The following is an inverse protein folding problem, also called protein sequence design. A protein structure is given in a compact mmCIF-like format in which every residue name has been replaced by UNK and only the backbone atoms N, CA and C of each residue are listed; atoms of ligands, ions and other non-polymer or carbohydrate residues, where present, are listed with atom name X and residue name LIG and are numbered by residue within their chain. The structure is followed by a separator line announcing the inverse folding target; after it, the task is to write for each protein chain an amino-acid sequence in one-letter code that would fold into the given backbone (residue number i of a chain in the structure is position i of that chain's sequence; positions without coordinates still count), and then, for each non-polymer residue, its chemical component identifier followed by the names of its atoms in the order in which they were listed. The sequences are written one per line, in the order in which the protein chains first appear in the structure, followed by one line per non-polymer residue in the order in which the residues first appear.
data_IF_499938891123
#
_entry.id   IF_499938891123
#
_cell.length_a   1.000
_cell.length_b   1.000
_cell.length_c   1.000
_cell.angle_alpha   90.00
_cell.angle_beta   90.00
_cell.angle_gamma   90.00
#
_symmetry.space_group_name_H-M   'P 1'
#
loop_
_entity.id
_entity.type
_entity.pdbx_description
1 polymer ?
#
# COMPACT_ATOMS: atom_id res chain seq x y z
N UNK A 1 11.74 20.39 30.24
CA UNK A 1 12.68 19.86 28.89
C UNK A 1 12.14 20.29 27.97
N UNK A 2 10.37 19.87 27.46
CA UNK A 2 10.18 20.53 26.46
C UNK A 2 9.83 21.67 25.58
N UNK A 3 9.81 22.25 26.37
CA UNK A 3 10.18 24.04 25.68
C UNK A 3 11.57 23.88 25.02
N UNK A 4 12.72 22.89 25.36
CA UNK A 4 13.68 23.98 25.00
C UNK A 4 14.49 23.02 23.97
N UNK A 5 12.95 21.70 23.13
CA UNK A 5 13.26 20.96 22.14
C UNK A 5 12.48 21.74 20.99
N UNK A 6 11.04 22.66 21.13
CA UNK A 6 10.52 23.18 20.26
C UNK A 6 11.43 24.38 19.90
N UNK A 7 12.35 24.84 20.53
CA UNK A 7 12.89 26.27 20.50
C UNK A 7 14.05 25.91 19.33
N UNK A 8 14.72 24.45 19.45
CA UNK A 8 15.35 23.84 18.26
C UNK A 8 14.94 23.63 17.58
N UNK A 9 13.82 22.91 17.52
CA UNK A 9 12.84 22.89 15.81
C UNK A 9 12.77 23.57 14.86
N UNK A 10 12.05 24.65 15.42
CA UNK A 10 12.13 26.18 15.14
C UNK A 10 13.49 26.74 14.49
N UNK A 11 14.51 26.51 15.15
CA UNK A 11 15.75 27.45 14.74
C UNK A 11 16.61 26.49 13.73
N UNK A 12 16.29 25.85 13.58
CA UNK A 12 16.71 24.34 12.04
C UNK A 12 15.75 25.20 11.30
N UNK A 13 14.55 24.97 11.08
CA UNK A 13 13.51 25.09 10.75
C UNK A 13 13.72 26.71 9.65
N UNK A 14 14.54 27.84 10.84
CA UNK A 14 14.34 29.17 10.33
C UNK A 14 16.07 28.75 9.27
N UNK A 15 16.93 27.94 9.88
CA UNK A 15 17.97 28.11 8.94
C UNK A 15 18.12 27.19 7.97
N UNK A 16 17.49 26.06 7.48
CA UNK A 16 17.28 25.71 6.34
C UNK A 16 16.08 26.57 5.43
N UNK A 17 15.22 27.09 6.09
CA UNK A 17 14.51 28.51 4.71
C UNK A 17 15.50 29.56 4.38
N UNK A 18 16.11 29.93 5.24
CA UNK A 18 17.54 30.81 5.17
C UNK A 18 18.21 30.40 3.76
N UNK A 19 18.93 29.04 3.82
CA UNK A 19 19.89 28.54 3.12
C UNK A 19 18.61 27.81 1.66
N UNK A 20 17.62 27.62 2.05
CA UNK A 20 17.11 27.42 0.45
C UNK A 20 16.94 28.69 -0.30
N UNK A 21 16.77 29.78 0.37
CA UNK A 21 16.68 31.38 -0.02
C UNK A 21 18.15 31.79 -0.66
N UNK A 22 19.12 31.69 0.41
CA UNK A 22 20.27 31.86 -0.12
C UNK A 22 20.69 31.25 -1.55
N UNK A 23 20.07 29.65 -1.84
CA UNK A 23 20.37 28.99 -2.73
C UNK A 23 19.63 29.26 -3.90
N UNK A 24 18.62 29.69 -3.91
CA UNK A 24 17.98 29.77 -5.09
C UNK A 24 18.26 31.64 -5.41
N UNK A 25 18.82 32.04 -4.95
CA UNK A 25 19.19 33.59 -4.86
C UNK A 25 20.64 33.56 -5.38
N UNK A 26 21.38 32.28 -5.34
CA UNK A 26 22.87 31.94 -6.21
C UNK A 26 22.77 31.70 -7.40
N UNK A 27 21.62 30.41 -7.82
CA UNK A 27 21.03 30.03 -8.89
C UNK A 27 20.34 31.23 -9.87
N UNK A 28 20.26 31.97 -9.24
CA UNK A 28 19.39 32.97 -10.17
C UNK A 28 20.17 34.08 -10.66
N UNK A 29 21.71 33.76 -9.63
CA UNK A 29 22.76 35.20 -10.05
C UNK A 29 23.84 34.57 -10.98
N UNK A 30 24.26 33.06 -10.88
CA UNK A 30 25.09 32.18 -11.92
C UNK A 30 24.08 32.16 -13.35
N UNK A 31 22.57 32.44 -13.76
CA UNK A 31 21.96 32.31 -14.51
C UNK A 31 22.26 30.95 -15.26
N UNK A 32 22.33 29.74 -14.48
CA UNK A 32 22.18 28.57 -14.39
C UNK A 32 20.65 28.11 -15.41
N UNK A 33 20.25 27.31 -15.88
CA UNK A 33 18.86 27.19 -16.18
C UNK A 33 18.78 26.20 -15.00
N UNK A 34 17.51 26.38 -14.24
CA UNK A 34 16.92 25.37 -13.10
C UNK A 34 17.56 24.32 -13.16
N UNK A 35 18.43 23.56 -12.26
CA UNK A 35 19.49 22.20 -13.42
C UNK A 35 18.29 21.10 -13.49
N UNK A 36 17.65 21.13 -14.91
CA UNK A 36 17.67 19.74 -15.28
C UNK A 36 18.73 18.62 -14.57
N UNK A 37 18.75 18.43 -13.14
CA UNK A 37 19.47 17.71 -12.86
C UNK A 37 19.41 16.53 -13.10
N UNK A 38 19.71 15.68 -13.48
CA UNK A 38 19.66 14.36 -13.75
C UNK A 38 19.45 13.64 -12.01
N UNK A 39 18.28 13.44 -11.57
CA UNK A 39 18.45 12.91 -10.10
C UNK A 39 18.92 11.45 -10.52
N UNK A 40 20.39 11.86 -9.56
CA UNK A 40 21.50 10.95 -9.79
C UNK A 40 20.57 9.82 -8.91
N UNK A 41 20.89 8.59 -8.91
CA UNK A 41 20.36 7.54 -8.20
C UNK A 41 21.04 7.48 -6.66
N UNK A 42 19.88 7.22 -5.83
CA UNK A 42 20.57 6.78 -4.55
C UNK A 42 21.33 5.88 -4.09
N UNK A 43 22.37 5.93 -3.48
CA UNK A 43 22.60 4.61 -3.26
C UNK A 43 21.89 3.77 -2.42
N UNK A 44 21.86 2.76 -2.97
CA UNK A 44 21.16 1.65 -1.86
C UNK A 44 21.21 1.59 0.08
N UNK A 45 22.59 1.99 0.15
CA UNK A 45 23.13 2.37 1.53
C UNK A 45 22.28 2.83 2.28
N UNK A 46 21.44 4.06 1.51
CA UNK A 46 20.59 4.95 2.49
C UNK A 46 19.47 4.61 2.44
N UNK A 47 18.68 3.45 1.95
CA UNK A 47 17.32 2.60 2.22
C UNK A 47 17.81 1.65 3.45
N UNK A 48 18.83 0.99 3.54
CA UNK A 48 19.68 -0.50 4.44
C UNK A 48 18.44 -0.73 5.91
N UNK A 49 18.42 0.89 6.50
CA UNK A 49 17.49 0.63 7.60
C UNK A 49 16.00 0.31 7.09
N UNK A 50 15.13 0.42 6.38
CA UNK A 50 14.42 0.48 6.10
C UNK A 50 13.95 -1.33 5.31
N UNK A 51 15.27 -1.06 4.91
CA UNK A 51 15.22 -2.88 3.90
C UNK A 51 15.12 -3.47 5.35
N UNK A 52 15.69 -3.81 6.47
CA UNK A 52 15.93 -4.44 7.31
C UNK A 52 14.33 -4.51 8.01
N UNK A 53 14.09 -3.44 8.65
CA UNK A 53 13.10 -3.23 9.09
C UNK A 53 11.85 -4.30 8.75
N UNK A 54 12.01 -3.91 7.18
CA UNK A 54 10.48 -4.22 6.09
C UNK A 54 10.42 -5.78 6.33
N UNK A 55 12.07 -6.33 5.90
CA UNK A 55 12.58 -7.88 5.98
C UNK A 55 12.13 -8.63 7.50
N UNK A 56 12.13 -7.40 8.84
CA UNK A 56 11.82 -8.35 9.88
C UNK A 56 10.37 -8.14 9.67
N UNK A 57 9.97 -7.13 9.67
CA UNK A 57 7.96 -7.55 9.71
C UNK A 57 7.75 -8.76 8.67
N UNK A 58 8.43 -8.78 7.75
CA UNK A 58 7.68 -9.49 6.80
C UNK A 58 8.04 -11.21 7.31
N UNK A 59 9.36 -11.26 7.76
CA UNK A 59 9.60 -12.63 8.18
C UNK A 59 8.96 -12.54 9.73
N UNK A 60 8.27 -11.67 10.58
CA UNK A 60 8.03 -11.78 11.73
C UNK A 60 6.49 -12.45 11.25
N UNK A 61 5.66 -12.00 10.00
CA UNK A 61 4.65 -12.32 10.12
C UNK A 61 4.74 -13.74 9.02
N UNK A 62 5.35 -13.93 8.24
CA UNK A 62 5.61 -15.76 7.13
C UNK A 62 5.73 -16.73 8.82
N UNK A 63 6.62 -16.20 9.47
CA UNK A 63 7.27 -17.55 10.67
C UNK A 63 6.35 -17.69 11.32
N UNK A 64 5.55 -16.42 11.70
CA UNK A 64 4.52 -16.40 12.87
C UNK A 64 3.16 -17.13 12.67
N UNK A 65 2.99 -16.74 11.05
CA UNK A 65 1.79 -17.40 10.42
C UNK A 65 1.43 -18.96 10.76
N UNK A 66 3.21 -19.26 9.90
CA UNK A 66 3.67 -21.10 10.08
C UNK A 66 3.22 -21.76 11.72
N UNK A 67 3.98 -20.65 12.39
CA UNK A 67 4.19 -21.32 13.88
C UNK A 67 2.79 -20.94 14.17
N UNK A 68 1.93 -20.67 14.36
CA UNK A 68 0.29 -20.55 15.01
C UNK A 68 -0.09 -21.37 13.89
N UNK A 69 -0.02 -21.77 12.95
CA UNK A 69 -1.08 -22.65 11.55
C UNK A 69 -0.23 -24.30 12.38
N UNK A 70 0.90 -24.28 12.74
CA UNK A 70 1.35 -25.80 12.96
C UNK A 70 1.36 -26.13 14.39
N UNK A 71 1.47 -25.05 15.60
CA UNK A 71 1.34 -25.64 16.96
C UNK A 71 0.56 -25.30 17.45
N UNK A 72 -0.77 -24.30 17.04
CA UNK A 72 -1.91 -24.48 17.80
C UNK A 72 -2.74 -25.35 17.34
N UNK A 73 -2.94 -25.84 17.82
CA UNK A 73 -4.74 -26.91 17.60
C UNK A 73 -5.70 -25.81 17.10
N UNK A 74 -6.14 -24.78 16.94
CA UNK A 74 -7.41 -23.60 16.82
C UNK A 74 -6.60 -23.51 15.55
N UNK A 75 -5.65 -23.57 15.24
CA UNK A 75 -5.05 -22.83 13.93
C UNK A 75 -5.55 -21.52 13.65
N UNK A 76 -6.09 -20.90 12.52
CA UNK A 76 -6.31 -20.02 11.91
C UNK A 76 -7.29 -19.07 13.34
N UNK A 77 -8.44 -19.60 14.00
CA UNK A 77 -8.80 -19.51 15.52
C UNK A 77 -8.07 -19.19 16.62
N UNK A 78 -6.76 -18.66 16.57
CA UNK A 78 -6.19 -19.10 17.74
C UNK A 78 -5.34 -17.83 17.80
N UNK A 79 -5.47 -17.68 19.17
CA UNK A 79 -5.17 -15.95 19.59
C UNK A 79 -4.08 -15.03 18.76
N UNK A 80 -2.36 -16.49 19.07
CA UNK A 80 -1.44 -16.17 18.17
C UNK A 80 -1.65 -15.19 16.47
N UNK A 81 -2.44 -16.27 15.72
CA UNK A 81 -2.95 -16.16 14.30
C UNK A 81 -3.58 -14.55 14.72
N UNK A 82 -4.54 -14.69 15.32
CA UNK A 82 -5.15 -13.23 15.39
C UNK A 82 -4.19 -12.27 15.31
N UNK A 83 -2.82 -12.07 16.31
CA UNK A 83 -1.88 -10.90 16.41
C UNK A 83 -1.70 -10.55 15.05
N UNK A 84 -1.12 -12.22 14.82
CA UNK A 84 -0.15 -12.37 13.60
C UNK A 84 -0.81 -10.81 12.28
N UNK A 85 -1.72 -12.17 11.55
CA UNK A 85 -2.97 -11.36 10.97
C UNK A 85 -2.90 -9.60 11.27
N UNK A 86 -2.85 -9.15 11.85
CA UNK A 86 -3.32 -7.82 12.72
C UNK A 86 -1.66 -6.90 11.97
N UNK A 87 -0.70 -7.79 11.92
CA UNK A 87 -0.09 -7.31 11.71
C UNK A 87 0.76 -7.39 9.79
N UNK A 88 -0.27 -8.42 9.51
CA UNK A 88 -0.21 -8.64 8.17
C UNK A 88 -0.65 -7.31 7.06
N UNK A 89 -1.45 -7.11 7.18
CA UNK A 89 -2.05 -5.82 5.96
C UNK A 89 -0.55 -4.45 6.61
N UNK A 90 -0.05 -4.72 7.53
CA UNK A 90 1.05 -3.03 8.12
C UNK A 90 2.52 -3.51 7.14
N UNK A 91 2.64 -5.10 7.23
CA UNK A 91 3.60 -5.63 6.29
C UNK A 91 3.77 -5.34 4.85
N UNK A 92 1.97 -5.30 4.26
CA UNK A 92 2.34 -5.40 2.85
C UNK A 92 1.96 -3.61 2.74
N UNK A 93 1.61 -2.71 3.81
CA UNK A 93 1.77 -1.67 3.80
C UNK A 93 3.52 -0.87 3.55
N UNK A 94 4.37 -1.23 4.28
CA UNK A 94 5.78 -0.66 4.48
C UNK A 94 6.39 -1.72 3.14
N UNK A 95 5.96 -2.96 2.65
CA UNK A 95 6.08 -3.45 1.32
C UNK A 95 6.07 -2.42 0.28
N UNK A 96 4.80 -1.71 0.22
CA UNK A 96 4.21 -0.46 -0.63
C UNK A 96 5.36 0.35 -0.36
N UNK A 97 5.77 0.75 0.86
CA UNK A 97 6.70 2.10 1.36
C UNK A 97 8.08 2.06 0.72
N UNK A 98 8.50 0.88 0.91
CA UNK A 98 9.56 0.46 0.53
C UNK A 98 10.09 0.59 -1.12
N UNK A 99 9.25 -0.15 -1.59
CA UNK A 99 8.95 0.08 -3.46
C UNK A 99 8.83 1.37 -3.63
N UNK A 100 7.93 2.29 -3.47
CA UNK A 100 7.71 4.01 -3.65
C UNK A 100 8.55 4.76 -2.98
N UNK A 101 9.50 4.38 -1.84
CA UNK A 101 9.84 5.16 -1.33
C UNK A 101 11.48 4.87 -2.01
N UNK A 102 11.76 4.36 -2.83
CA UNK A 102 12.60 3.84 -3.24
C UNK A 102 12.72 4.34 -4.83
N UNK A 103 11.60 5.21 -5.55
CA UNK A 103 11.91 5.28 -6.68
C UNK A 103 13.11 6.33 -7.48
N UNK A 104 13.80 7.14 -6.15
CA UNK A 104 14.92 7.89 -6.68
C UNK A 104 16.37 6.60 -6.23
N UNK A 105 15.87 5.44 -6.38
CA UNK A 105 17.24 4.25 -6.18
C UNK A 105 16.92 3.32 -7.46
N UNK A 106 17.53 2.96 -7.99
CA UNK A 106 16.99 1.89 -9.08
C UNK A 106 17.30 0.50 -8.90
N UNK A 107 18.23 0.30 -7.82
CA UNK A 107 19.23 -0.57 -7.49
C UNK A 107 18.33 -1.23 -5.92
N UNK A 108 17.94 0.07 -5.28
CA UNK A 108 17.02 -0.27 -3.88
C UNK A 108 15.63 -0.98 -4.36
N UNK A 109 14.95 -0.40 -5.17
CA UNK A 109 13.50 -0.28 -6.00
C UNK A 109 13.93 -2.14 -6.31
N UNK A 110 14.67 -2.31 -7.52
CA UNK A 110 14.70 -3.79 -7.85
C UNK A 110 14.56 -4.89 -6.55
N UNK A 111 15.71 -4.07 -5.57
CA UNK A 111 15.47 -4.82 -4.48
C UNK A 111 14.34 -4.80 -3.46
N UNK A 112 13.70 -3.89 -3.38
CA UNK A 112 11.99 -3.75 -2.68
C UNK A 112 11.23 -4.81 -3.29
N UNK A 113 10.92 -4.98 -4.88
CA UNK A 113 10.11 -6.09 -5.59
C UNK A 113 10.79 -7.31 -4.93
N UNK A 114 11.86 -7.54 -5.35
CA UNK A 114 12.10 -8.88 -4.82
C UNK A 114 12.00 -9.45 -3.24
N UNK A 115 12.19 -8.73 -2.10
CA UNK A 115 11.23 -8.86 -1.44
C UNK A 115 9.79 -8.85 -1.25
N UNK A 116 8.79 -8.09 -1.66
CA UNK A 116 7.62 -8.38 -1.92
C UNK A 116 7.34 -9.58 -2.55
N UNK A 117 8.05 -10.31 -3.68
CA UNK A 117 8.20 -11.19 -4.41
C UNK A 117 8.03 -12.47 -3.38
N UNK A 118 9.45 -12.58 -2.48
CA UNK A 118 9.75 -13.38 -1.68
C UNK A 118 8.64 -13.91 -0.59
N UNK A 119 8.19 -12.87 0.22
CA UNK A 119 6.78 -12.28 1.40
C UNK A 119 5.75 -12.94 0.27
N UNK A 120 5.60 -12.58 -0.91
CA UNK A 120 4.25 -13.05 -1.23
C UNK A 120 3.59 -14.58 -1.73
N UNK A 121 4.83 -15.27 -1.88
CA UNK A 121 5.12 -16.13 -2.33
C UNK A 121 5.14 -17.33 -1.30
N UNK A 122 5.68 -16.98 0.05
CA UNK A 122 5.48 -17.55 1.69
C UNK A 122 4.50 -17.51 1.51
N UNK A 123 3.37 -16.03 1.28
CA UNK A 123 2.02 -16.27 1.89
C UNK A 123 1.22 -17.78 0.81
N UNK A 124 1.78 -18.05 0.36
CA UNK A 124 1.19 -19.00 -0.75
C UNK A 124 0.84 -20.70 0.66
N UNK A 125 2.15 -20.73 1.03
CA UNK A 125 2.20 -21.83 1.91
C UNK A 125 1.58 -21.84 3.04
N UNK A 126 1.59 -20.27 3.80
CA UNK A 126 1.00 -19.75 5.46
C UNK A 126 0.18 -19.88 5.12
N UNK A 127 -1.25 -19.47 4.36
CA UNK A 127 -2.34 -19.35 4.00
C UNK A 127 -3.26 -20.71 3.74
N UNK A 128 -2.54 -21.41 2.68
CA UNK A 128 -2.55 -22.80 2.75
C UNK A 128 -2.77 -23.49 4.32
N UNK A 129 -1.61 -23.62 5.05
CA UNK A 129 -1.67 -24.21 6.01
C UNK A 129 -2.38 -23.69 6.98
N UNK A 130 -2.94 -22.27 6.92
CA UNK A 130 -3.56 -21.46 8.27
C UNK A 130 -5.25 -22.29 7.62
N UNK A 131 -5.70 -22.31 7.26
CA UNK A 131 -6.83 -23.08 6.25
C UNK A 131 -7.16 -24.64 6.67
N UNK A 132 -5.65 -25.59 6.06
CA UNK A 132 -5.78 -26.66 6.37
C UNK A 132 -5.63 -27.31 7.95
N UNK A 133 -5.23 -26.46 8.60
CA UNK A 133 -4.81 -26.86 10.30
C UNK A 133 -6.25 -27.10 10.70
N UNK A 134 -6.93 -26.46 10.05
CA UNK A 134 -8.64 -26.23 10.61
C UNK A 134 -9.82 -26.72 9.80
N UNK A 135 -9.29 -28.17 8.57
CA UNK A 135 -10.12 -28.71 8.02
C UNK A 135 -10.62 -28.18 7.16
N UNK A 136 -10.35 -26.74 6.35
CA UNK A 136 -10.84 -26.30 5.82
C UNK A 136 -10.84 -26.12 4.11
N UNK A 137 -10.45 -27.43 3.84
CA UNK A 137 -9.71 -27.66 2.74
C UNK A 137 -10.09 -26.94 1.14
N UNK A 138 -11.46 -27.32 0.91
CA UNK A 138 -11.89 -26.33 0.11
C UNK A 138 -10.93 -24.61 -0.04
N UNK A 139 -11.22 -24.29 0.99
CA UNK A 139 -10.42 -23.15 1.41
C UNK A 139 -8.77 -22.72 1.53
N UNK A 140 -8.49 -23.61 1.55
CA UNK A 140 -6.96 -23.95 1.77
C UNK A 140 -6.71 -23.73 0.34
N UNK A 141 -7.13 -24.77 -0.30
CA UNK A 141 -7.05 -24.51 -1.78
C UNK A 141 -7.07 -23.62 -2.60
N UNK A 142 -8.05 -22.91 -2.42
CA UNK A 142 -8.61 -21.34 -2.93
C UNK A 142 -7.47 -20.60 -2.84
N UNK A 143 -6.78 -20.70 -1.15
CA UNK A 143 -5.92 -19.55 -1.03
C UNK A 143 -4.45 -19.78 -1.52
N UNK A 144 -4.25 -21.30 -2.28
CA UNK A 144 -2.85 -21.53 -3.01
C UNK A 144 -3.24 -20.75 -4.30
N UNK A 145 -4.52 -20.64 -4.77
CA UNK A 145 -4.78 -19.60 -6.43
C UNK A 145 -4.65 -18.43 -5.85
N UNK A 146 -5.48 -17.98 -4.85
CA UNK A 146 -5.20 -16.39 -4.52
C UNK A 146 -4.32 -16.01 -4.54
N UNK A 147 -3.34 -16.70 -3.50
CA UNK A 147 -1.85 -16.44 -3.16
C UNK A 147 -0.66 -16.15 -4.24
N UNK A 148 -1.19 -17.47 -5.00
CA UNK A 148 -0.42 -17.31 -6.20
C UNK A 148 -1.01 -16.28 -7.01
N UNK A 149 -2.01 -15.74 -7.47
CA UNK A 149 -2.11 -14.91 -8.54
C UNK A 149 -1.61 -13.60 -7.92
N UNK A 150 -1.44 -12.89 -6.56
CA UNK A 150 -0.72 -12.17 -5.54
C UNK A 150 0.87 -12.28 -5.92
N UNK A 151 1.05 -13.43 -5.67
CA UNK A 151 2.81 -13.85 -6.01
C UNK A 151 3.03 -13.42 -7.36
N UNK A 152 2.43 -13.46 -8.32
CA UNK A 152 2.40 -12.89 -10.25
C UNK A 152 2.58 -11.70 -9.83
N UNK A 153 1.37 -11.46 -9.50
CA UNK A 153 0.73 -10.10 -10.03
C UNK A 153 1.41 -8.60 -9.66
N UNK A 154 1.72 -8.88 -8.00
CA UNK A 154 1.86 -7.52 -7.39
C UNK A 154 3.45 -7.58 -8.15
N UNK A 155 4.37 -8.42 -8.07
CA UNK A 155 5.81 -8.16 -8.59
C UNK A 155 5.55 -7.46 -9.75
N UNK A 156 5.09 -8.23 -10.54
CA UNK A 156 4.56 -7.61 -12.09
C UNK A 156 4.13 -5.83 -12.09
N UNK A 157 3.28 -6.16 -11.50
CA UNK A 157 2.31 -4.48 -11.53
C UNK A 157 3.47 -3.49 -10.79
N UNK A 158 3.66 -3.54 -9.46
CA UNK A 158 4.57 -2.77 -8.82
C UNK A 158 5.82 -2.52 -10.00
N UNK A 159 6.71 -3.46 -10.50
CA UNK A 159 8.04 -3.08 -11.84
C UNK A 159 7.07 -2.22 -12.63
N UNK A 160 5.83 -2.08 -13.53
CA UNK A 160 5.49 -1.25 -14.53
C UNK A 160 4.96 -0.45 -13.65
N UNK A 161 4.22 -0.25 -12.63
CA UNK A 161 4.13 0.99 -11.64
C UNK A 161 5.45 1.91 -11.38
N UNK A 162 6.75 1.67 -11.19
CA UNK A 162 7.63 2.05 -10.74
C UNK A 162 8.46 2.40 -11.84
N UNK A 163 8.73 1.33 -12.88
CA UNK A 163 8.82 2.26 -14.58
C UNK A 163 8.42 3.06 -14.96
N UNK A 164 7.09 3.38 -14.95
CA UNK A 164 6.18 4.49 -15.49
C UNK A 164 6.45 5.59 -14.54
N UNK A 165 6.43 5.34 -13.16
CA UNK A 165 6.72 6.79 -12.17
C UNK A 165 8.40 7.51 -12.59
N UNK A 166 8.91 6.35 -12.71
CA UNK A 166 10.62 6.81 -12.96
C UNK A 166 10.70 7.58 -14.28
N UNK A 167 9.81 7.64 -15.32
CA UNK A 167 9.39 8.23 -16.78
C UNK A 167 9.46 9.38 -16.93
N UNK A 168 8.79 9.46 -15.44
CA UNK A 168 7.92 11.32 -15.60
C UNK A 168 8.97 12.15 -14.23
N UNK A 169 10.16 11.49 -13.72
CA UNK A 169 10.69 12.54 -13.10
C UNK A 169 10.20 12.92 -11.80
N UNK A 170 10.97 13.91 -10.71
CA UNK A 170 11.18 13.88 -9.36
C UNK A 170 10.86 12.89 -8.66
N UNK A 171 11.74 12.05 -8.88
CA UNK A 171 11.79 10.59 -7.93
C UNK A 171 11.72 11.05 -6.52
N UNK A 172 12.46 11.79 -6.11
CA UNK A 172 13.01 12.37 -4.48
C UNK A 172 11.28 12.68 -4.29
N UNK A 173 10.64 13.44 -4.51
CA UNK A 173 9.70 14.28 -4.23
C UNK A 173 8.46 13.54 -4.41
N UNK A 174 7.75 12.39 -5.22
CA UNK A 174 7.13 10.97 -5.90
C UNK A 174 7.59 10.60 -4.56
N UNK A 175 9.04 10.13 -4.55
CA UNK A 175 9.56 8.92 -3.63
C UNK A 175 8.61 9.42 -1.99
N UNK A 176 8.77 10.63 -1.62
CA UNK A 176 9.06 11.51 -0.08
C UNK A 176 6.96 11.24 -0.12
N UNK A 177 6.00 12.08 -1.53
CA UNK A 177 5.11 11.94 -1.41
C UNK A 177 4.26 10.84 -1.13
N UNK A 178 4.77 9.37 -1.72
CA UNK A 178 4.41 8.26 -1.39
C UNK A 178 4.66 7.22 0.11
N UNK A 179 5.20 7.55 0.26
CA UNK A 179 6.32 7.24 2.10
C UNK A 179 5.07 7.99 3.01
N UNK A 180 4.66 8.89 2.56
CA UNK A 180 4.00 10.15 3.26
C UNK A 180 2.84 9.65 3.69
N UNK A 181 2.00 9.01 2.51
CA UNK A 181 0.89 8.67 2.48
C UNK A 181 0.46 7.36 2.94
N UNK A 182 1.80 6.32 2.81
CA UNK A 182 1.65 5.00 3.24
C UNK A 182 2.04 5.14 5.15
N UNK A 183 2.36 5.61 5.71
CA UNK A 183 2.05 6.25 6.68
C UNK A 183 1.55 6.76 7.36
N UNK A 184 0.41 7.20 6.74
CA UNK A 184 -1.30 7.69 7.35
C UNK A 184 -2.02 6.35 7.14
N UNK A 185 -1.50 5.77 5.88
CA UNK A 185 -2.27 4.28 6.12
C UNK A 185 -1.91 3.79 7.06
N UNK A 186 -0.34 3.20 7.40
CA UNK A 186 0.12 2.53 8.36
C UNK A 186 -0.06 2.88 9.87
N UNK A 187 -0.01 3.93 10.02
CA UNK A 187 -0.83 4.54 11.38
C UNK A 187 -2.04 4.15 11.57
N UNK A 188 -3.32 4.37 10.82
CA UNK A 188 -4.88 3.93 10.57
C UNK A 188 -4.83 2.43 10.78
N UNK A 189 -3.95 1.64 10.44
CA UNK A 189 -3.72 0.12 10.31
C UNK A 189 -3.43 -0.59 11.68
N UNK A 190 -2.36 0.54 12.91
CA UNK A 190 -2.10 0.47 13.55
C UNK A 190 -3.12 0.38 14.78
N UNK A 191 -3.78 1.84 14.52
CA UNK A 191 -4.72 2.05 15.64
C UNK A 191 -6.22 1.12 15.56
N UNK A 192 -6.00 0.57 14.24
CA UNK A 192 -7.34 -0.51 14.36
C UNK A 192 -6.65 -2.06 15.12
N UNK A 193 -5.33 -2.15 14.99
CA UNK A 193 -4.61 -3.54 15.44
C UNK A 193 -4.81 -3.77 16.73
N UNK A 194 -4.41 -2.16 17.11
CA UNK A 194 -4.34 -1.45 18.63
C UNK A 194 -5.88 -1.91 19.37
N UNK A 195 -6.57 -1.05 18.58
CA UNK A 195 -8.39 -0.71 18.95
C UNK A 195 -8.93 -2.56 18.87
N UNK A 196 -8.66 -3.27 17.98
CA UNK A 196 -8.89 -4.39 17.77
C UNK A 196 -8.72 -5.77 19.24
N UNK A 197 -7.42 -5.53 18.99
CA UNK A 197 -6.90 -6.41 20.74
C UNK A 197 -7.03 -5.64 21.53
N UNK A 198 -7.50 -4.43 21.93
CA UNK A 198 -8.19 -3.97 23.35
C UNK A 198 -9.27 -4.33 23.54
N UNK A 199 -10.06 -4.50 21.94
CA UNK A 199 -11.11 -5.53 22.66
C UNK A 199 -11.42 -6.70 23.06
N UNK A 200 -10.59 -7.24 22.87
CA UNK A 200 -10.16 -9.30 23.46
C UNK A 200 -9.46 -9.61 22.23
N UNK A 201 -8.58 -10.69 22.31
CA UNK A 201 -8.25 -11.75 21.22
C UNK A 201 -8.61 -13.04 22.20
N UNK A 202 -10.39 -13.57 22.01
CA UNK A 202 -10.46 -14.64 22.37
C UNK A 202 -11.21 -15.77 21.42
N UNK A 203 -10.17 -16.09 20.67
CA UNK A 203 -10.39 -16.95 19.67
C UNK A 203 -11.71 -17.01 18.85
N UNK A 204 -11.95 -17.81 18.49
CA UNK A 204 -13.38 -18.12 17.77
C UNK A 204 -14.34 -17.42 18.28
N UNK A 205 -14.60 -17.01 19.42
CA UNK A 205 -15.36 -15.36 19.80
C UNK A 205 -15.15 -14.35 19.61
N UNK A 206 -13.67 -14.03 19.24
CA UNK A 206 -13.52 -12.90 18.92
C UNK A 206 -13.29 -13.12 16.68
N UNK A 207 -13.51 -14.12 16.44
CA UNK A 207 -13.25 -14.34 15.14
C UNK A 207 -13.96 -13.48 14.16
N UNK A 208 -15.17 -13.62 13.78
CA UNK A 208 -15.82 -12.86 12.95
C UNK A 208 -15.42 -10.67 13.24
N UNK A 209 -15.29 -10.69 14.27
CA UNK A 209 -14.79 -8.97 14.74
C UNK A 209 -13.69 -8.77 13.63
N UNK A 210 -12.39 -9.90 14.51
CA UNK A 210 -11.18 -9.86 13.88
C UNK A 210 -10.70 -9.97 12.45
N UNK A 211 -11.86 -10.98 11.38
CA UNK A 211 -11.90 -10.71 10.13
C UNK A 211 -12.61 -9.62 9.69
N UNK A 212 -13.27 -9.05 10.43
CA UNK A 212 -13.81 -7.50 9.48
C UNK A 212 -12.88 -6.35 9.80
N UNK A 213 -12.42 -6.62 10.77
CA UNK A 213 -11.33 -5.41 11.16
C UNK A 213 -10.35 -5.78 10.14
N UNK A 214 -9.53 -7.05 10.40
CA UNK A 214 -8.31 -7.41 8.84
C UNK A 214 -8.81 -6.44 7.60
N UNK A 215 -10.27 -7.34 7.69
CA UNK A 215 -10.76 -7.06 5.68
C UNK A 215 -10.60 -5.64 5.81
N UNK A 216 -10.90 -4.54 6.38
CA UNK A 216 -11.01 -3.11 6.27
C UNK A 216 -9.32 -2.65 6.53
N UNK A 217 -8.49 -3.07 7.08
CA UNK A 217 -7.23 -2.98 6.88
C UNK A 217 -6.42 -3.54 5.59
N UNK A 218 -7.14 -4.48 4.82
CA UNK A 218 -6.37 -4.77 4.13
C UNK A 218 -7.02 -3.82 2.21
N UNK A 219 -8.22 -3.33 2.64
CA UNK A 219 -8.82 -2.09 1.93
C UNK A 219 -7.70 -1.05 1.86
N UNK A 220 -7.50 -0.53 3.04
CA UNK A 220 -6.71 0.52 2.93
C UNK A 220 -5.45 0.39 1.97
N UNK A 221 -4.67 -0.07 2.00
CA UNK A 221 -3.41 -0.73 1.42
C UNK A 221 -4.05 -0.97 -0.26
N UNK A 222 -4.42 -1.79 -0.74
CA UNK A 222 -4.78 -1.97 -1.93
C UNK A 222 -5.60 -0.71 -2.48
N UNK A 223 -6.52 -0.10 -1.98
CA UNK A 223 -7.35 0.77 -2.17
C UNK A 223 -6.35 1.90 -2.51
N UNK A 224 -5.52 2.64 -1.78
CA UNK A 224 -4.46 3.35 -1.63
C UNK A 224 -3.83 2.99 -3.13
N UNK A 225 -2.88 1.72 -2.96
CA UNK A 225 -2.29 0.87 -4.29
C UNK A 225 -3.27 1.31 -5.38
N UNK A 226 -4.24 1.01 -5.84
CA UNK A 226 -5.02 1.03 -7.17
C UNK A 226 -5.13 2.59 -7.55
N UNK A 227 -5.14 3.15 -6.45
CA UNK A 227 -5.62 4.89 -6.41
C UNK A 227 -4.43 5.36 -7.34
N UNK A 228 -3.23 5.33 -6.54
CA UNK A 228 -1.81 5.73 -7.42
C UNK A 228 -1.45 5.38 -8.83
N UNK A 229 -2.20 3.39 -8.95
CA UNK A 229 -2.51 3.02 -10.58
C UNK A 229 -3.11 3.57 -11.31
N UNK A 230 -4.40 4.40 -10.84
CA UNK A 230 -5.16 4.58 -11.62
C UNK A 230 -4.93 6.41 -12.62
N UNK A 231 -5.15 7.18 -10.79
CA UNK A 231 -4.28 8.76 -11.02
C UNK A 231 -2.75 8.42 -11.10
N UNK A 232 -1.93 8.46 -10.52
CA UNK A 232 -0.77 8.57 -10.66
C UNK A 232 -0.12 8.02 -12.00
N UNK A 233 -0.02 6.53 -12.46
CA UNK A 233 1.02 5.79 -12.67
C UNK A 233 0.23 5.81 -14.37
N UNK A 234 -1.56 6.33 -14.53
CA UNK A 234 -1.97 6.24 -15.90
C UNK A 234 -2.24 7.19 -15.98
N UNK A 235 -1.86 8.26 -15.30
CA UNK A 235 -2.28 9.86 -15.50
C UNK A 235 -4.26 10.25 -15.92
N UNK A 236 -4.71 9.06 -15.27
CA UNK A 236 -6.34 9.71 -15.22
C UNK A 236 -6.45 10.86 -14.80
N UNK A 237 -7.04 12.00 -15.58
CA UNK A 237 -7.71 13.03 -14.92
C UNK A 237 -8.60 12.88 -13.84
N UNK A 238 -8.43 13.77 -12.75
CA UNK A 238 -9.10 13.60 -11.45
C UNK A 238 -10.39 14.47 -11.89
N UNK A 239 -10.28 15.59 -12.92
CA UNK A 239 -11.66 16.69 -13.52
C UNK A 239 -12.13 15.71 -14.28
N UNK A 240 -11.68 15.02 -14.63
CA UNK A 240 -12.52 14.26 -15.55
C UNK A 240 -13.41 13.14 -15.46
N UNK A 241 -12.24 12.43 -14.55
CA UNK A 241 -13.26 11.46 -13.19
C UNK A 241 -14.44 12.12 -12.46
N UNK A 242 -14.34 13.35 -11.82
CA UNK A 242 -15.51 14.11 -11.84
C UNK A 242 -16.47 14.11 -12.07
N UNK A 243 -16.18 14.30 -13.42
CA UNK A 243 -17.30 14.84 -14.81
C UNK A 243 -17.99 13.65 -15.57
N UNK A 244 -17.31 12.51 -14.64
CA UNK A 244 -17.68 11.13 -15.79
C UNK A 244 -16.85 11.10 -17.29
N UNK A 245 -16.22 11.98 -17.64
CA UNK A 245 -15.67 11.55 -18.77
C UNK A 245 -14.64 10.97 -19.29
N UNK A 246 -14.87 9.49 -18.15
CA UNK A 246 -13.49 8.31 -18.33
C UNK A 246 -14.10 7.64 -19.75
N UNK A 247 -13.02 7.01 -19.91
CA UNK A 247 -12.85 5.43 -20.82
C UNK A 247 -13.57 4.34 -20.15
N UNK A 248 -14.33 3.39 -20.52
CA UNK A 248 -15.00 2.23 -20.06
C UNK A 248 -14.14 1.45 -19.00
N UNK A 249 -12.64 1.54 -19.76
CA UNK A 249 -11.31 0.72 -19.28
C UNK A 249 -11.58 1.62 -17.51
N UNK A 250 -11.32 3.02 -17.57
CA UNK A 250 -10.69 3.75 -16.18
C UNK A 250 -11.91 3.73 -15.24
N UNK A 251 -13.54 4.13 -16.09
CA UNK A 251 -14.56 3.78 -15.32
C UNK A 251 -14.78 2.61 -14.70
N UNK A 252 -14.40 1.28 -15.00
CA UNK A 252 -14.15 0.26 -15.15
C UNK A 252 -12.84 -0.18 -13.48
N UNK A 253 -12.31 0.37 -13.41
CA UNK A 253 -10.99 0.45 -12.65
C UNK A 253 -11.54 0.80 -11.60
N UNK A 254 -12.29 2.26 -11.21
CA UNK A 254 -12.08 3.16 -10.01
C UNK A 254 -13.63 2.54 -9.91
N UNK A 255 -14.91 2.51 -10.30
CA UNK A 255 -16.12 1.56 -9.87
C UNK A 255 -15.65 0.23 -8.72
N UNK A 256 -14.74 -0.82 -9.63
CA UNK A 256 -13.99 -1.87 -9.08
C UNK A 256 -13.83 -1.72 -7.75
N UNK A 257 -12.46 -0.70 -7.50
CA UNK A 257 -11.98 -0.04 -6.81
C UNK A 257 -12.52 0.10 -5.61
N UNK A 258 -13.55 1.61 -5.93
CA UNK A 258 -14.76 2.04 -5.08
C UNK A 258 -15.60 0.95 -4.28
N UNK A 259 -15.89 -0.19 -5.28
CA UNK A 259 -16.65 -1.13 -4.44
C UNK A 259 -15.67 -1.93 -3.59
N UNK A 260 -14.20 -2.33 -3.68
CA UNK A 260 -13.54 -3.09 -2.81
C UNK A 260 -13.43 -1.75 -1.24
N UNK A 261 -13.63 -0.46 -1.50
CA UNK A 261 -13.29 0.30 -0.54
C UNK A 261 -14.69 0.09 0.47
N UNK A 262 -15.85 0.04 0.00
CA UNK A 262 -16.76 -0.06 0.04
C UNK A 262 -17.18 -1.68 0.43
N UNK A 263 -16.26 -2.68 0.50
CA UNK A 263 -16.41 -3.79 1.04
C UNK A 263 -15.73 -3.93 2.15
N UNK A 264 -14.53 -2.93 2.64
CA UNK A 264 -13.45 -2.69 3.64
C UNK A 264 -14.31 -1.75 4.35
N UNK A 265 -15.21 -1.14 4.49
CA UNK A 265 -15.96 -0.11 5.05
C UNK A 265 -16.81 -0.78 5.30
N UNK A 266 -17.43 -1.71 5.02
CA UNK A 266 -18.47 -1.99 5.48
C UNK A 266 -17.90 -3.72 6.32
N UNK A 267 -16.86 -3.62 6.51
CA UNK A 267 -16.40 -4.41 7.35
C UNK A 267 -15.55 -4.02 9.19
N UNK A 268 -15.46 -2.72 8.58
CA UNK A 268 -15.10 -1.68 9.58
C UNK A 268 -16.17 -1.44 10.37
N UNK A 269 -17.65 -1.33 9.95
CA UNK A 269 -18.92 -1.13 10.69
C UNK A 269 -19.27 -2.34 11.06
N UNK A 270 -18.86 -3.25 10.57
CA UNK A 270 -19.11 -4.79 11.33
C UNK A 270 -18.67 -5.56 12.59
N UNK A 271 -16.69 -4.83 12.02
CA UNK A 271 -16.12 -4.54 13.60
C UNK A 271 -16.93 -4.36 14.72
N UNK A 272 -17.40 -2.92 14.08
CA UNK A 272 -17.82 -2.16 15.59
C UNK A 272 -19.01 -2.49 16.15
N UNK A 273 -19.39 -3.94 16.32
CA UNK A 273 -20.86 -4.64 16.55
C UNK A 273 -20.45 -4.88 18.06
N UNK A 274 -21.46 -4.89 18.82
CA UNK A 274 -20.58 -5.66 19.60
C UNK A 274 -20.88 -7.02 19.81
N UNK A 275 -21.89 -7.86 18.56
CA UNK A 275 -21.82 -9.08 18.24
C UNK A 275 -21.95 -9.32 16.92
N UNK A 276 -20.98 -9.04 16.28
CA UNK A 276 -21.34 -8.99 14.53
C UNK A 276 -22.34 -10.29 13.91
N UNK A 277 -22.82 -10.51 13.05
CA UNK A 277 -23.46 -11.25 12.38
C UNK A 277 -22.11 -12.15 11.61
N UNK A 278 -22.08 -13.26 11.77
CA UNK A 278 -21.20 -14.12 11.26
C UNK A 278 -21.76 -14.30 9.40
N UNK A 279 -22.60 -14.63 9.04
CA UNK A 279 -22.92 -14.62 7.53
C UNK A 279 -22.08 -13.61 7.03
N UNK A 280 -22.90 -12.41 7.49
CA UNK A 280 -22.91 -10.86 7.08
C UNK A 280 -20.90 -10.38 7.27
N UNK A 281 -20.15 -11.08 8.50
CA UNK A 281 -18.86 -11.39 8.37
C UNK A 281 -18.11 -11.72 6.86
N UNK A 282 -18.72 -13.07 6.78
CA UNK A 282 -18.23 -13.93 5.66
C UNK A 282 -18.71 -13.44 4.43
N UNK A 283 -19.97 -12.41 4.05
CA UNK A 283 -20.31 -11.78 2.65
C UNK A 283 -19.31 -10.67 2.52
N UNK A 284 -18.90 -9.97 3.35
CA UNK A 284 -18.12 -8.82 3.40
C UNK A 284 -17.09 -9.45 3.15
N UNK A 285 -16.11 -10.27 3.63
CA UNK A 285 -14.77 -11.20 3.43
C UNK A 285 -14.93 -11.63 1.56
N UNK A 286 -16.08 -12.09 1.10
CA UNK A 286 -15.62 -12.50 0.11
C UNK A 286 -16.20 -11.46 -0.89
N UNK A 287 -17.23 -10.78 -0.57
CA UNK A 287 -17.44 -9.42 -1.84
C UNK A 287 -15.66 -8.07 -1.18
N UNK A 288 -15.21 -8.38 -0.55
CA UNK A 288 -13.86 -7.42 -0.40
C UNK A 288 -12.97 -8.53 -1.56
N UNK A 289 -12.85 -9.79 -1.65
CA UNK A 289 -12.23 -10.68 -2.49
C UNK A 289 -12.47 -10.67 -3.71
N UNK A 290 -13.69 -10.41 -4.11
CA UNK A 290 -13.84 -10.36 -5.29
C UNK A 290 -13.85 -9.20 -6.23
N UNK A 291 -13.95 -7.83 -5.28
CA UNK A 291 -13.90 -7.05 -5.88
C UNK A 291 -12.46 -6.42 -5.72
N UNK A 292 -11.73 -6.97 -4.71
CA UNK A 292 -10.07 -7.23 -4.92
C UNK A 292 -9.51 -7.64 -6.35
N UNK A 293 -10.19 -8.95 -6.97
CA UNK A 293 -9.53 -9.83 -7.91
C UNK A 293 -10.41 -8.67 -9.00
N UNK A 294 -11.10 -8.06 -9.40
CA UNK A 294 -11.42 -7.65 -10.19
C UNK A 294 -11.02 -6.19 -10.40
N UNK A 295 -10.80 -5.35 -9.41
CA UNK A 295 -9.71 -4.21 -9.40
C UNK A 295 -8.41 -4.75 -9.93
N UNK A 296 -8.04 -5.77 -9.66
CA UNK A 296 -6.65 -6.03 -10.05
C UNK A 296 -6.36 -6.44 -11.60
N UNK A 297 -7.44 -6.98 -12.34
CA UNK A 297 -7.54 -7.28 -13.56
C UNK A 297 -7.33 -6.25 -14.56
N UNK A 298 -8.65 -4.91 -13.77
CA UNK A 298 -9.33 -3.41 -14.64
C UNK A 298 -7.68 -2.87 -14.82
N UNK A 299 -6.91 -2.60 -13.26
CA UNK A 299 -5.69 -1.85 -13.03
C UNK A 299 -4.65 -2.39 -13.36
N UNK A 300 -4.77 -3.84 -13.18
CA UNK A 300 -3.42 -4.49 -14.25
C UNK A 300 -3.58 -3.76 -15.85
N UNK A 301 -4.98 -3.96 -16.13
CA UNK A 301 -4.93 -3.86 -17.69
C UNK A 301 -4.74 -2.54 -18.04
N UNK A 302 -4.97 -0.85 -17.35
CA UNK A 302 -4.94 0.37 -17.58
C UNK A 302 -3.46 0.31 -17.50
N UNK A 303 -2.78 0.07 -16.17
CA UNK A 303 -1.00 0.37 -16.31
C UNK A 303 -0.47 -0.92 -17.24
N UNK A 304 -0.89 -1.81 -17.66
CA UNK A 304 -0.34 -2.39 -19.39
C UNK A 304 -0.42 -1.46 -20.30
N UNK A 305 -1.59 -0.98 -21.01
CA UNK A 305 -2.12 0.03 -21.22
C UNK A 305 -1.06 1.58 -21.47
N UNK A 306 -0.99 1.64 -20.60
CA UNK A 306 0.02 2.98 -20.33
C UNK A 306 1.28 2.54 -20.72
N UNK A 307 1.48 1.24 -20.25
CA UNK A 307 3.13 0.59 -20.53
C UNK A 307 3.36 0.51 -21.87
N UNK A 308 2.38 -0.13 -22.62
CA UNK A 308 2.36 -0.30 -24.22
C UNK A 308 1.36 -0.26 -25.27
N UNK A 309 0.77 0.38 -25.11
CA UNK A 309 -0.53 0.57 -25.85
C UNK A 309 -0.36 2.26 -26.39
N UNK A 310 0.40 2.83 -26.06
CA UNK A 310 1.03 4.45 -26.18
C UNK A 310 1.98 4.15 -27.31
N UNK A 311 1.87 3.07 -28.71
CA UNK A 311 2.78 3.45 -29.46
C UNK A 311 2.65 4.99 -30.13
N UNK A 312 3.70 5.77 -29.99
CA UNK A 312 4.05 7.18 -30.85
C UNK A 312 3.36 8.09 -30.81
N UNK A 313 2.94 8.36 -29.62
CA UNK A 313 2.04 10.25 -30.01
C UNK A 313 2.33 10.66 -28.21
N UNK A 314 2.17 10.42 -26.57
CA UNK A 314 2.10 10.85 -25.97
C UNK A 314 3.47 11.48 -25.02
N UNK A 315 4.29 11.02 -25.23
CA UNK A 315 5.56 11.36 -24.10
C UNK A 315 6.27 13.12 -24.31
N UNK A 316 5.08 13.75 -24.71
CA UNK A 316 5.19 15.15 -24.77
C UNK A 316 4.42 15.96 -23.69
N UNK A 317 3.05 15.41 -23.94
CA UNK A 317 2.22 16.78 -23.05
C UNK A 317 2.40 16.26 -21.18
N UNK A 318 3.06 15.17 -21.06
CA UNK A 318 3.15 14.55 -19.25
C UNK A 318 4.12 15.68 -18.52
N UNK A 319 4.73 16.77 -19.08
CA UNK A 319 6.05 17.34 -18.27
C UNK A 319 5.19 18.13 -17.37
N UNK A 320 3.57 18.12 -17.13
CA UNK A 320 2.91 19.42 -16.13
C UNK A 320 2.27 18.72 -15.69
N UNK A 321 1.68 17.68 -14.98
CA UNK A 321 0.83 17.67 -13.95
C UNK A 321 1.53 17.38 -12.63
N UNK A 322 1.29 18.82 -11.76
CA UNK A 322 1.78 19.03 -10.96
C UNK A 322 0.84 17.84 -9.76
N UNK A 323 1.75 17.19 -8.71
CA UNK A 323 0.70 16.20 -7.58
C UNK A 323 -0.41 16.93 -7.52
N UNK A 324 -1.75 15.89 -7.36
CA UNK A 324 -2.57 16.41 -7.19
C UNK A 324 -2.92 16.36 -5.19
N UNK A 325 -2.96 17.39 -4.99
CA UNK A 325 -3.67 17.43 -3.11
C UNK A 325 -4.60 17.48 -3.38
N UNK A 326 -5.10 15.89 -3.34
CA UNK A 326 -6.22 15.32 -3.45
C UNK A 326 -6.90 15.02 -1.96
N UNK A 327 -5.59 15.31 -1.09
CA UNK A 327 -5.89 14.74 0.42
C UNK A 327 -5.80 16.03 1.31
N UNK A 328 -5.16 17.28 0.50
CA UNK A 328 -4.41 18.05 1.60
C UNK A 328 -5.25 19.46 2.17
N UNK A 329 -6.90 19.12 1.34
CA UNK A 329 -8.10 19.94 1.14
C UNK A 329 -8.64 19.12 2.06
N UNK A 330 -8.61 18.15 3.34
CA UNK A 330 -9.14 17.34 3.92
C UNK A 330 -9.11 18.65 5.59
N UNK A 331 -9.36 20.03 6.07
CA UNK A 331 -9.92 20.70 6.87
C UNK A 331 -10.77 19.86 7.80
N UNK A 332 -10.04 18.90 8.50
CA UNK A 332 -10.97 18.28 9.58
C UNK A 332 -10.88 19.01 10.47
N UNK A 333 -11.72 19.56 11.39
CA UNK A 333 -12.10 20.71 12.41
C UNK A 333 -11.88 19.57 13.97
#
# INVERSE_FOLDING_TARGET
MAARSDQWYDEIEGKQSLLAKQLDALQQHLGAPAADAEEVDQPLAEYARNFYLTILLCVFVSVGMVGSALFSPMGFYSNSMQVICYAWPVCWTALFGLIFGTLDSSEAGRRAIQVLRVHASCQIITEFLAFWSVKRYEEAVLQIFAQGVNAVCYPWLCRLMVELLRKRGGLASQAEHYTNRLLKVAGLQILIAVGAAAMGVDGRRTSDRFFAAVTFSISLYVAWFYLVAIFDVCAVESRAAAKLRLTCLQTAALISTGLHILSGLAGYVLAGQKSPNPRASFLVLYAMMLTYYVSLLFVGRLVWKARYGSGAASTAAAASVKPVDALGSLDLP
#
